data_IF_446607986407
#
_entry.id   IF_446607986407
#
_cell.length_a   1.000
_cell.length_b   1.000
_cell.length_c   1.000
_cell.angle_alpha   90.00
_cell.angle_beta   90.00
_cell.angle_gamma   90.00
#
_symmetry.space_group_name_H-M   'P 1'
#
loop_
_entity.id
_entity.type
_entity.pdbx_description
1 polymer ?
#
# COMPACT_ATOMS: atom_id res chain seq x y z
N UNK A 1 -12.96 5.34 17.63
CA UNK A 1 -12.88 6.25 16.62
C UNK A 1 -11.42 5.96 16.37
N UNK A 2 -10.17 6.02 15.68
CA UNK A 2 -9.51 5.56 15.42
C UNK A 2 -8.68 6.85 15.31
N UNK A 3 -7.55 6.77 15.02
CA UNK A 3 -6.45 7.84 15.06
C UNK A 3 -6.24 7.80 13.67
N UNK A 4 -6.10 7.17 12.66
CA UNK A 4 -5.46 6.88 11.89
C UNK A 4 -6.32 6.02 10.59
N UNK A 5 -7.37 6.55 9.39
CA UNK A 5 -7.74 5.28 8.33
C UNK A 5 -6.90 5.35 7.77
N UNK A 6 -6.42 4.17 6.62
CA UNK A 6 -5.57 4.21 5.66
C UNK A 6 -6.50 3.26 4.59
N UNK A 7 -6.83 4.00 3.54
CA UNK A 7 -7.49 3.68 2.31
C UNK A 7 -6.51 3.23 1.38
N UNK A 8 -6.34 2.03 1.21
CA UNK A 8 -5.76 1.23 -0.04
C UNK A 8 -4.44 0.09 0.78
N UNK A 9 -4.41 -0.67 0.90
CA UNK A 9 -3.18 -1.52 1.45
C UNK A 9 -2.27 -2.24 0.66
N UNK A 10 -1.85 -1.31 -0.52
CA UNK A 10 -1.13 -1.76 -1.13
C UNK A 10 0.66 -1.39 -0.71
N UNK A 11 1.62 -1.13 -1.48
CA UNK A 11 2.85 -1.03 -0.92
C UNK A 11 2.84 0.02 0.12
N UNK A 12 2.41 1.31 -0.23
CA UNK A 12 1.98 2.46 0.18
C UNK A 12 1.53 2.57 1.44
N UNK A 13 0.05 1.77 1.42
CA UNK A 13 -0.32 2.09 2.49
C UNK A 13 -0.30 0.99 3.47
N UNK A 14 -0.08 -0.39 3.03
CA UNK A 14 0.57 -1.35 4.17
C UNK A 14 1.65 -0.98 5.31
N UNK A 15 2.36 -0.30 4.01
CA UNK A 15 3.58 0.40 4.99
C UNK A 15 3.48 1.15 5.88
N UNK A 16 2.30 2.51 5.48
CA UNK A 16 2.36 3.18 6.12
C UNK A 16 1.17 2.96 7.46
N UNK A 17 -0.03 2.08 7.13
CA UNK A 17 -0.63 0.72 8.54
C UNK A 17 0.37 1.07 9.14
N UNK A 18 1.96 0.10 8.52
CA UNK A 18 2.84 -0.39 10.23
C UNK A 18 3.51 0.58 10.34
N UNK A 19 3.91 1.66 10.11
CA UNK A 19 4.66 2.92 10.78
C UNK A 19 4.01 3.32 11.60
N UNK A 20 2.83 3.82 11.37
CA UNK A 20 1.86 4.43 12.24
C UNK A 20 1.21 3.53 13.72
N UNK A 21 1.11 2.53 13.73
CA UNK A 21 1.04 1.48 14.02
C UNK A 21 1.87 1.06 15.53
N UNK A 22 3.09 1.05 14.55
CA UNK A 22 4.63 0.73 15.22
C UNK A 22 4.95 2.02 16.18
N UNK A 23 4.20 3.01 15.77
CA UNK A 23 4.48 4.75 16.50
C UNK A 23 3.10 4.46 17.93
N UNK A 24 2.29 3.56 17.97
CA UNK A 24 1.53 3.66 19.09
C UNK A 24 0.28 4.40 18.65
N UNK A 25 -0.42 4.24 17.31
CA UNK A 25 -1.29 5.09 16.98
C UNK A 25 -2.71 3.96 16.68
N UNK A 26 -3.45 4.55 17.02
CA UNK A 26 -5.06 3.30 16.83
C UNK A 26 -5.11 3.49 15.32
N UNK A 27 -4.95 2.51 14.43
CA UNK A 27 -5.29 2.33 12.87
C UNK A 27 -5.98 1.40 12.50
N UNK A 28 -6.86 2.06 11.55
CA UNK A 28 -7.91 1.06 10.84
C UNK A 28 -7.41 1.23 9.47
N UNK A 29 -7.13 -0.16 8.47
CA UNK A 29 -7.09 -0.21 6.76
C UNK A 29 -8.02 -0.97 6.45
N UNK A 30 -7.98 -0.08 4.91
CA UNK A 30 -9.50 -0.92 4.15
C UNK A 30 -8.18 -0.96 3.12
N UNK A 31 -8.64 -2.57 2.32
CA UNK A 31 -8.52 -2.68 0.70
C UNK A 31 -9.81 -3.04 0.25
N UNK A 32 -9.98 -2.94 -0.79
CA UNK A 32 -11.25 -3.22 -1.62
C UNK A 32 -10.88 -4.53 -2.03
N UNK A 33 -9.47 -5.51 -2.18
CA UNK A 33 -9.51 -6.32 -2.22
C UNK A 33 -10.03 -7.41 -1.47
N UNK A 34 -10.23 -8.53 -1.82
CA UNK A 34 -10.56 -9.74 -1.06
C UNK A 34 -9.14 -10.72 -0.80
N UNK A 35 -8.17 -10.28 -1.06
CA UNK A 35 -7.10 -10.21 -0.53
C UNK A 35 -5.77 -9.02 -0.87
N UNK A 36 -4.92 -8.59 0.43
CA UNK A 36 -3.72 -7.52 0.18
C UNK A 36 -3.19 -8.26 -0.94
N UNK A 37 -2.72 -7.80 -1.86
CA UNK A 37 -1.88 -8.31 -2.83
C UNK A 37 -2.33 -8.79 -4.17
N UNK A 38 -3.53 -9.21 -4.17
CA UNK A 38 -4.10 -9.96 -5.30
C UNK A 38 -6.09 -9.37 -5.92
N UNK A 39 -5.17 -9.02 -7.07
CA UNK A 39 -4.54 -9.46 -8.14
C UNK A 39 -3.63 -8.71 -8.23
N UNK A 40 -2.22 -9.40 -8.74
CA UNK A 40 -0.97 -7.90 -8.80
C UNK A 40 -1.13 -7.58 -10.08
N UNK A 41 -1.15 -6.36 -10.85
CA UNK A 41 -0.57 -5.82 -12.03
C UNK A 41 0.86 -5.39 -11.89
N UNK A 42 2.30 -6.09 -11.57
CA UNK A 42 3.14 -5.34 -11.43
C UNK A 42 4.33 -6.09 -12.37
N UNK A 43 5.31 -5.51 -13.09
CA UNK A 43 6.41 -5.91 -13.30
C UNK A 43 7.96 -7.13 -12.27
N UNK A 44 7.44 -6.66 -11.22
CA UNK A 44 7.78 -7.56 -9.94
C UNK A 44 9.57 -6.97 -9.71
N UNK A 45 9.86 -5.95 -9.96
CA UNK A 45 11.42 -5.49 -9.29
C UNK A 45 11.34 -4.55 -9.10
N UNK A 46 11.80 -4.63 -7.58
CA UNK A 46 12.21 -3.68 -6.59
C UNK A 46 13.58 -2.86 -6.48
N UNK A 47 13.96 -1.84 -6.42
CA UNK A 47 15.08 -1.55 -6.23
C UNK A 47 15.74 -1.26 -4.94
N UNK A 48 16.89 -1.58 -4.62
CA UNK A 48 17.43 -1.33 -3.39
C UNK A 48 16.61 0.18 -2.37
N UNK A 49 17.27 1.36 -3.48
CA UNK A 49 16.97 2.24 -2.75
C UNK A 49 15.57 2.21 -2.02
N UNK A 50 14.27 1.73 -2.69
CA UNK A 50 13.20 1.91 -1.78
C UNK A 50 13.21 1.05 -0.90
N UNK A 51 13.56 -0.37 -0.63
CA UNK A 51 14.04 -0.92 0.39
C UNK A 51 14.80 -0.01 1.84
N UNK A 52 16.44 0.60 1.20
CA UNK A 52 16.85 1.53 2.31
C UNK A 52 15.92 2.74 2.80
N UNK A 53 15.23 3.24 1.94
CA UNK A 53 14.07 4.15 2.31
C UNK A 53 12.82 4.22 3.24
N UNK A 54 12.72 2.74 3.26
CA UNK A 54 11.37 2.19 3.94
C UNK A 54 12.21 1.60 5.28
N UNK A 55 13.03 1.17 5.06
CA UNK A 55 14.03 0.51 6.46
C UNK A 55 12.95 -0.73 6.72
N UNK A 56 12.55 -1.38 5.15
CA UNK A 56 12.19 -2.69 5.67
C UNK A 56 12.62 -4.05 5.11
N UNK A 57 12.98 -5.11 6.09
CA UNK A 57 13.68 -5.95 6.00
C UNK A 57 13.48 -6.97 4.43
N UNK A 58 14.70 -7.39 4.01
CA UNK A 58 14.42 -8.31 3.02
C UNK A 58 13.67 -9.60 3.34
N UNK A 59 12.88 -10.01 2.84
CA UNK A 59 12.26 -11.57 3.07
C UNK A 59 12.50 -12.68 2.32
N UNK A 60 11.33 -13.68 2.22
CA UNK A 60 11.32 -14.67 1.00
C UNK A 60 10.79 -14.65 -0.05
N UNK A 61 10.04 -12.95 0.02
CA UNK A 61 9.26 -12.16 -1.26
C UNK A 61 10.78 -12.09 -1.94
N UNK A 62 11.61 -11.32 -2.10
CA UNK A 62 12.82 -11.40 -2.73
C UNK A 62 13.11 -12.80 -3.34
N UNK A 63 12.54 -13.17 -4.65
CA UNK A 63 13.33 -14.03 -5.33
C UNK A 63 14.83 -14.22 -5.52
N UNK A 64 15.55 -13.21 -5.91
CA UNK A 64 16.53 -13.07 -5.99
C UNK A 64 16.85 -11.60 -6.42
N UNK A 65 18.14 -11.57 -6.20
CA UNK A 65 18.82 -9.92 -6.23
C UNK A 65 19.28 -9.80 -7.63
N UNK A 66 19.20 -8.52 -8.31
CA UNK A 66 19.50 -8.19 -9.94
C UNK A 66 20.81 -7.03 -9.89
N UNK A 67 21.50 -6.70 -10.77
CA UNK A 67 22.28 -5.70 -10.81
C UNK A 67 21.87 -4.85 -11.44
N UNK A 68 20.86 -5.27 -12.04
CA UNK A 68 20.21 -3.95 -13.22
C UNK A 68 19.27 -4.78 -14.05
N UNK A 69 18.93 -4.00 -15.48
CA UNK A 69 18.00 -4.26 -16.02
C UNK A 69 18.36 -4.00 -17.67
N UNK A 70 17.56 -4.63 -18.25
CA UNK A 70 18.12 -4.68 -19.63
C UNK A 70 16.75 -4.28 -20.41
N UNK A 71 16.56 -3.18 -21.04
CA UNK A 71 15.47 -2.89 -21.65
C UNK A 71 15.65 -3.73 -23.60
N UNK A 72 14.86 -3.88 -23.77
CA UNK A 72 14.81 -4.06 -25.63
C UNK A 72 14.03 -3.79 -25.92
N UNK A 73 13.90 -2.67 -27.25
CA UNK A 73 13.16 -2.13 -28.13
C UNK A 73 12.50 -2.79 -28.76
N UNK A 74 11.16 -2.43 -29.78
CA UNK A 74 10.84 -3.66 -30.54
C UNK A 74 12.45 -3.51 -31.99
N UNK A 75 12.49 -2.47 -32.52
CA UNK A 75 13.71 -2.49 -33.00
C UNK A 75 14.77 -3.22 -33.30
N UNK A 76 14.87 -3.85 -32.12
CA UNK A 76 15.66 -5.09 -31.71
C UNK A 76 17.40 -4.24 -30.63
N UNK A 77 16.83 -2.97 -30.72
CA UNK A 77 18.15 -2.59 -29.40
C UNK A 77 17.60 -2.65 -28.11
N UNK A 78 19.03 -2.76 -27.05
CA UNK A 78 18.86 -2.80 -25.86
C UNK A 78 19.19 -1.69 -25.60
N UNK A 79 19.42 -1.05 -24.13
CA UNK A 79 19.69 -0.48 -23.53
C UNK A 79 19.78 -1.05 -21.75
N UNK A 80 21.35 -1.15 -21.68
CA UNK A 80 21.24 -1.74 -20.44
C UNK A 80 20.91 -0.74 -19.22
N UNK A 81 20.44 -0.77 -17.65
CA UNK A 81 20.66 0.30 -16.87
C UNK A 81 20.79 -0.06 -15.43
N UNK A 82 22.12 0.35 -15.01
CA UNK A 82 22.47 -0.54 -13.48
C UNK A 82 21.32 0.12 -12.55
N UNK A 83 21.30 -0.69 -11.97
CA UNK A 83 19.81 -0.84 -10.79
C UNK A 83 19.67 -1.39 -10.35
N UNK A 84 20.28 -1.86 -9.03
CA UNK A 84 20.34 -3.13 -8.11
C UNK A 84 19.49 -2.91 -7.48
N UNK A 85 18.94 -4.34 -7.12
CA UNK A 85 17.49 -4.55 -6.34
C UNK A 85 16.76 -6.02 -6.92
N UNK A 86 15.89 -6.20 -6.80
CA UNK A 86 15.31 -7.52 -6.62
C UNK A 86 14.37 -7.81 -7.77
N UNK A 87 14.31 -9.21 -8.07
CA UNK A 87 12.71 -9.60 -8.71
C UNK A 87 12.48 -10.34 -7.56
N UNK A 88 11.11 -9.97 -7.39
CA UNK A 88 10.33 -10.31 -6.11
C UNK A 88 9.00 -10.85 -6.61
N UNK A 89 8.35 -11.35 -5.21
CA UNK A 89 7.20 -12.05 -5.22
C UNK A 89 6.30 -10.67 -4.74
N UNK A 90 5.58 -10.22 -5.60
CA UNK A 90 5.38 -8.89 -5.25
C UNK A 90 3.82 -9.14 -4.20
N UNK A 91 3.06 -10.09 -4.76
CA UNK A 91 1.78 -10.71 -3.45
C UNK A 91 2.50 -10.96 -2.25
N UNK A 92 3.55 -11.66 -1.90
CA UNK A 92 4.52 -11.96 -0.96
C UNK A 92 4.64 -10.67 0.24
N UNK A 93 5.08 -9.68 -0.52
CA UNK A 93 5.69 -8.77 -0.28
C UNK A 93 4.83 -7.73 0.17
N UNK A 94 3.57 -7.61 -0.41
CA UNK A 94 2.35 -7.17 0.08
C UNK A 94 1.51 -7.17 0.94
N UNK A 95 1.60 -9.01 1.17
CA UNK A 95 0.77 -9.48 2.27
C UNK A 95 1.66 -9.20 3.53
N UNK A 96 3.17 -9.84 3.01
CA UNK A 96 3.59 -9.88 4.56
C UNK A 96 3.82 -8.32 5.03
N UNK A 97 3.54 -7.23 4.21
CA UNK A 97 4.00 -5.53 5.14
C UNK A 97 2.54 -5.65 5.53
N UNK A 98 1.12 -6.02 4.85
CA UNK A 98 0.04 -6.02 5.61
C UNK A 98 0.11 -7.07 6.85
N UNK A 99 0.75 -7.95 7.14
CA UNK A 99 0.45 -9.00 8.47
C UNK A 99 1.22 -8.25 9.40
N UNK A 100 2.52 -7.57 8.85
CA UNK A 100 3.10 -7.06 9.91
C UNK A 100 3.08 -5.90 10.77
N UNK A 101 1.85 -5.13 9.87
CA UNK A 101 0.59 -3.99 10.56
C UNK A 101 -0.15 -4.24 11.29
N UNK A 102 -0.66 -5.46 11.16
CA UNK A 102 -1.76 -6.43 12.27
C UNK A 102 -1.35 -6.89 13.46
N UNK A 103 0.05 -7.83 13.08
CA UNK A 103 0.90 -8.08 14.42
C UNK A 103 1.33 -6.04 14.91
N UNK A 104 1.27 -5.30 14.71
CA UNK A 104 2.02 -4.18 15.42
C UNK A 104 0.46 -2.83 15.98
N UNK A 105 -0.27 -3.86 15.48
CA UNK A 105 -1.74 -3.72 16.13
C UNK A 105 -2.71 -2.73 14.76
N UNK A 106 -2.76 -2.81 13.72
CA UNK A 106 -3.61 -2.26 12.83
C UNK A 106 -5.13 -3.54 12.41
N UNK A 107 -5.81 -2.64 12.53
CA UNK A 107 -7.57 -3.46 12.29
C UNK A 107 -7.23 -2.94 10.99
N UNK A 108 -7.19 -4.41 10.49
CA UNK A 108 -7.34 -4.77 8.52
C UNK A 108 -8.78 -5.11 8.07
N UNK A 109 -9.12 -4.35 6.81
CA UNK A 109 -10.72 -5.21 6.38
C UNK A 109 -10.66 -5.09 4.88
N UNK A 110 -10.22 -6.43 4.34
CA UNK A 110 -10.52 -6.48 3.01
C UNK A 110 -11.62 -6.59 2.06
N UNK A 111 -11.26 -6.59 1.25
CA UNK A 111 -12.76 -6.19 0.70
C UNK A 111 -14.02 -5.39 0.67
N UNK A 112 -13.36 -4.61 1.42
CA UNK A 112 -13.77 -3.35 1.96
C UNK A 112 -13.78 -1.97 0.88
N UNK A 113 -14.95 -1.99 -0.39
CA UNK A 113 -14.15 -0.21 -1.30
C UNK A 113 -14.80 0.98 -0.21
N UNK A 114 -13.87 1.78 0.16
CA UNK A 114 -14.65 3.20 0.75
C UNK A 114 -14.65 3.97 -0.82
N UNK A 115 -15.76 3.88 -0.77
CA UNK A 115 -16.98 4.97 -1.74
C UNK A 115 -16.97 6.60 -1.58
N UNK A 116 -17.12 6.75 0.25
CA UNK A 116 -16.97 8.18 0.22
C UNK A 116 -16.09 8.70 1.53
N UNK A 117 -15.85 9.77 2.24
CA UNK A 117 -15.37 9.85 2.96
C UNK A 117 -15.63 11.52 3.44
N UNK A 118 -16.82 12.09 4.46
CA UNK A 118 -17.47 12.94 4.95
C UNK A 118 -16.00 13.60 6.35
N UNK A 119 -16.10 14.87 6.11
CA UNK A 119 -15.14 15.45 7.29
C UNK A 119 -16.19 16.59 8.13
N UNK A 120 -16.38 15.70 9.14
CA UNK A 120 -17.19 16.57 10.23
C UNK A 120 -16.59 16.96 11.59
N UNK A 121 -16.56 18.03 12.68
CA UNK A 121 -15.94 17.86 14.15
C UNK A 121 -14.53 17.45 13.55
N UNK A 122 -13.81 18.01 13.23
CA UNK A 122 -12.61 17.59 13.40
C UNK A 122 -11.94 16.08 12.86
N UNK A 123 -12.79 15.25 12.67
CA UNK A 123 -13.20 13.48 11.98
C UNK A 123 -13.36 13.90 10.63
N UNK A 124 -13.03 12.39 10.70
CA UNK A 124 -13.46 11.61 9.03
C UNK A 124 -14.30 10.64 9.23
N UNK A 125 -15.29 10.59 8.36
CA UNK A 125 -16.16 9.61 8.56
C UNK A 125 -16.20 8.77 7.31
N UNK A 126 -15.68 7.32 7.30
CA UNK A 126 -15.67 6.73 6.05
C UNK A 126 -16.52 5.97 5.76
N UNK A 127 -17.19 5.80 4.86
CA UNK A 127 -18.39 4.82 3.89
C UNK A 127 -18.03 3.81 2.87
N UNK A 128 -18.54 2.79 2.97
CA UNK A 128 -18.52 1.82 1.98
C UNK A 128 -20.25 1.71 1.40
N UNK A 129 -20.23 0.86 0.54
CA UNK A 129 -21.42 0.78 -0.43
C UNK A 129 -22.87 0.71 0.85
N UNK A 130 -22.26 -0.44 1.65
CA UNK A 130 -23.11 -0.49 2.88
C UNK A 130 -23.25 0.29 4.17
N UNK A 131 -22.89 1.32 4.15
CA UNK A 131 -23.43 2.70 5.18
C UNK A 131 -21.43 2.94 5.57
N UNK A 132 -21.74 3.55 7.09
CA UNK A 132 -20.55 4.18 7.77
C UNK A 132 -19.67 2.63 8.02
N UNK A 133 -18.48 2.77 8.25
CA UNK A 133 -17.69 1.62 8.34
C UNK A 133 -16.17 1.84 9.68
N UNK A 134 -16.34 3.33 9.30
CA UNK A 134 -15.07 3.93 10.33
C UNK A 134 -15.31 5.75 10.83
N UNK A 135 -14.58 6.13 11.85
CA UNK A 135 -14.35 7.17 11.91
C UNK A 135 -12.84 7.50 12.32
N UNK A 136 -12.17 8.05 11.82
CA UNK A 136 -11.07 8.52 12.31
C UNK A 136 -10.46 9.89 12.27
N UNK A 137 -9.83 10.67 13.29
CA UNK A 137 -9.00 11.43 13.29
C UNK A 137 -8.14 12.04 11.78
N UNK A 138 -7.10 11.19 11.28
CA UNK A 138 -6.91 11.47 10.16
C UNK A 138 -6.74 10.65 9.43
N UNK A 139 -6.67 10.57 7.61
CA UNK A 139 -6.42 10.04 6.69
C UNK A 139 -5.19 9.68 5.46
N UNK A 140 -4.78 8.08 5.54
CA UNK A 140 -4.19 7.87 4.72
C UNK A 140 -4.62 7.97 3.48
N UNK A 141 -4.47 8.27 2.20
CA UNK A 141 -5.28 8.12 0.90
C UNK A 141 -3.80 7.27 0.00
N UNK A 142 -4.01 5.96 0.06
CA UNK A 142 -3.38 5.21 -0.76
C UNK A 142 -4.03 4.52 -2.15
N UNK A 143 -4.71 4.97 -2.32
CA UNK A 143 -5.79 4.32 -3.63
C UNK A 143 -4.88 3.89 -4.75
N UNK A 144 -3.56 3.93 -5.46
CA UNK A 144 -3.08 3.86 -6.38
C UNK A 144 -3.59 4.26 -7.67
N UNK A 145 -3.48 3.50 -8.64
CA UNK A 145 -3.63 4.26 -10.24
C UNK A 145 -4.95 5.00 -10.25
N UNK A 146 -6.24 4.55 -9.84
CA UNK A 146 -7.37 5.10 -9.90
C UNK A 146 -7.96 5.58 -8.89
N UNK A 147 -7.78 6.89 -8.80
CA UNK A 147 -8.14 7.80 -7.54
C UNK A 147 -9.63 8.20 -7.40
N UNK A 148 -10.32 7.71 -6.13
CA UNK A 148 -11.67 8.21 -5.95
C UNK A 148 -11.97 9.18 -4.61
N UNK A 149 -11.05 8.56 -3.70
CA UNK A 149 -11.55 9.55 -2.69
C UNK A 149 -10.49 10.63 -2.02
N UNK A 150 -9.58 10.37 -2.83
CA UNK A 150 -8.62 11.74 -3.35
C UNK A 150 -8.65 12.71 -4.14
N UNK A 151 -10.01 12.67 -4.88
CA UNK A 151 -10.44 13.76 -5.88
C UNK A 151 -11.74 14.44 -4.98
N UNK A 152 -12.15 13.30 -4.07
CA UNK A 152 -13.88 13.83 -3.17
C UNK A 152 -13.31 15.00 -2.17
N UNK A 153 -11.76 14.42 -1.86
CA UNK A 153 -11.24 15.54 -0.81
C UNK A 153 -9.87 16.48 -1.58
N UNK A 154 -10.42 17.17 -2.35
CA UNK A 154 -10.29 18.08 -3.13
C UNK A 154 -8.61 18.12 -3.56
N UNK A 155 -7.63 16.97 -3.70
CA UNK A 155 -6.33 16.69 -4.09
C UNK A 155 -5.89 16.20 -5.27
N UNK A 156 -5.39 16.45 -6.24
CA UNK A 156 -5.05 16.67 -7.17
C UNK A 156 -3.61 15.47 -8.11
#
# INVERSE_FOLDING_TARGET
MFDVAVIGQGPAGGMAALRLAEAGHSVVAFDRKKRVGDPIHCGEGLGKIALEHTNYPVGDWAIREVKGNRIRMPNGKAVGLMSPGYSIHRWGLDSKISDDAVAAGTERHEGIKISKVNKENGHWDLFSKDGEVAKAKQLVIAEGRIPNIVTQVGLK
#
